data_IF_782709947798
#
_entry.id   IF_782709947798
#
_cell.length_a   1.000
_cell.length_b   1.000
_cell.length_c   1.000
_cell.angle_alpha   90.00
_cell.angle_beta   90.00
_cell.angle_gamma   90.00
#
_symmetry.space_group_name_H-M   'P 1'
#
loop_
_entity.id
_entity.type
_entity.pdbx_description
1 polymer ?
#
# COMPACT_ATOMS: atom_id res chain seq x y z
N UNK A 1 0.01 4.80 39.14
CA UNK A 1 0.07 5.88 37.46
C UNK A 1 0.53 4.86 36.31
N UNK A 2 0.19 3.38 36.46
CA UNK A 2 0.60 2.14 35.55
C UNK A 2 -0.32 3.06 34.04
N UNK A 3 1.06 3.45 33.32
CA UNK A 3 0.93 3.89 31.99
C UNK A 3 1.19 5.34 31.14
N UNK A 4 1.84 5.77 32.56
CA UNK A 4 2.36 6.71 31.68
C UNK A 4 3.63 6.89 30.64
N UNK A 5 4.18 5.84 30.81
CA UNK A 5 5.29 5.32 30.18
C UNK A 5 4.86 4.09 29.36
N UNK A 6 4.05 3.86 28.84
CA UNK A 6 3.64 2.38 28.24
C UNK A 6 3.03 2.96 26.88
N UNK A 7 4.09 2.10 25.54
CA UNK A 7 3.51 2.57 24.28
C UNK A 7 1.96 2.44 24.23
N UNK A 8 1.79 3.13 22.96
CA UNK A 8 0.29 3.57 22.55
C UNK A 8 -0.51 1.75 22.81
N UNK A 9 0.18 1.12 21.60
CA UNK A 9 -0.19 -0.07 21.62
C UNK A 9 -0.56 -0.91 23.08
N UNK A 10 0.35 -0.69 24.21
CA UNK A 10 0.10 -1.39 25.60
C UNK A 10 -1.33 -0.41 25.88
N UNK A 11 -0.91 0.93 25.61
CA UNK A 11 -2.40 1.67 26.65
C UNK A 11 -3.51 1.13 25.80
N UNK A 12 -3.51 0.96 24.73
CA UNK A 12 -4.90 0.14 23.76
C UNK A 12 -5.29 -1.07 24.18
N UNK A 13 -4.04 -1.81 24.73
CA UNK A 13 -5.17 -3.21 25.46
C UNK A 13 -5.05 -2.71 27.08
N UNK A 14 -4.98 -1.93 27.63
CA UNK A 14 -4.79 -1.72 28.71
C UNK A 14 -6.60 -1.44 28.73
N UNK A 15 -6.79 -0.35 27.67
CA UNK A 15 -8.38 0.16 27.33
C UNK A 15 -9.17 -1.14 27.12
N UNK A 16 -8.23 -1.87 26.39
CA UNK A 16 -9.44 -2.90 25.54
C UNK A 16 -10.06 -4.13 26.48
N UNK A 17 -9.03 -4.10 27.62
CA UNK A 17 -9.10 -5.03 29.20
C UNK A 17 -10.21 -4.31 30.26
N UNK A 18 -10.18 -3.14 30.17
CA UNK A 18 -11.00 -2.30 31.01
C UNK A 18 -12.68 -2.23 30.30
N UNK A 19 -12.92 -1.98 29.12
CA UNK A 19 -13.78 -1.91 28.33
C UNK A 19 -14.60 -3.61 28.48
N UNK A 20 -13.73 -4.58 28.76
CA UNK A 20 -14.22 -6.06 28.70
C UNK A 20 -14.80 -6.58 30.21
N UNK A 21 -13.92 -5.47 31.51
CA UNK A 21 -14.03 -5.84 32.28
C UNK A 21 -15.56 -5.48 33.23
N UNK A 22 -15.33 -4.16 32.46
CA UNK A 22 -16.01 -2.62 33.87
C UNK A 22 -17.64 -3.07 33.49
N UNK A 23 -17.99 -3.85 32.91
CA UNK A 23 -19.46 -3.92 33.28
C UNK A 23 -20.08 -4.58 34.12
N UNK A 24 -19.18 -6.41 34.18
CA UNK A 24 -19.72 -6.84 35.33
C UNK A 24 -19.29 -6.14 36.85
N UNK A 25 -17.98 -5.57 36.41
CA UNK A 25 -17.43 -4.89 38.12
C UNK A 25 -18.93 -3.49 37.66
N UNK A 26 -19.50 -2.49 37.22
CA UNK A 26 -20.15 -1.94 37.40
C UNK A 26 -21.68 -2.91 38.00
N UNK A 27 -21.86 -3.98 37.64
CA UNK A 27 -23.40 -4.36 37.90
C UNK A 27 -22.95 -4.67 39.08
N UNK A 28 -21.97 -5.35 39.78
CA UNK A 28 -21.73 -5.97 40.82
C UNK A 28 -21.48 -4.94 42.04
N UNK A 29 -20.62 -3.56 41.91
CA UNK A 29 -20.63 -2.43 43.00
C UNK A 29 -22.13 -2.08 42.72
N UNK A 30 -23.05 -1.96 41.59
CA UNK A 30 -24.36 -1.19 41.64
C UNK A 30 -25.34 -2.71 42.67
N UNK A 31 -25.08 -3.92 42.76
CA UNK A 31 -25.99 -4.69 43.85
C UNK A 31 -25.24 -4.79 45.42
N UNK A 32 -23.95 -3.71 45.21
CA UNK A 32 -23.32 -3.54 46.33
C UNK A 32 -24.36 -2.31 47.00
N UNK A 33 -25.07 -1.67 46.64
CA UNK A 33 -25.25 -0.34 46.43
C UNK A 33 -24.13 1.15 46.78
N UNK A 34 -23.20 0.49 45.92
CA UNK A 34 -22.08 1.73 45.52
C UNK A 34 -22.39 2.06 44.46
N UNK A 35 -23.26 2.95 44.50
CA UNK A 35 -23.91 3.85 42.87
C UNK A 35 -22.90 5.13 42.72
N UNK A 36 -22.33 5.65 42.74
CA UNK A 36 -21.75 6.49 43.33
C UNK A 36 -20.31 5.75 42.31
N UNK A 37 -19.75 4.70 43.00
CA UNK A 37 -18.75 4.55 42.07
C UNK A 37 -18.84 3.61 41.16
N UNK A 38 -20.23 3.09 40.63
CA UNK A 38 -20.72 2.46 39.42
C UNK A 38 -20.92 3.31 38.57
N UNK A 39 -21.43 4.44 39.09
CA UNK A 39 -21.26 5.40 37.87
C UNK A 39 -19.97 6.16 37.13
N UNK A 40 -19.37 6.45 37.95
CA UNK A 40 -18.15 6.94 37.61
C UNK A 40 -17.37 5.83 37.12
N UNK A 41 -16.84 4.38 37.11
CA UNK A 41 -16.96 3.49 36.57
C UNK A 41 -17.95 3.34 35.10
N UNK A 42 -19.37 3.50 34.75
CA UNK A 42 -19.98 3.94 33.82
C UNK A 42 -19.31 4.98 32.79
N UNK A 43 -19.14 5.96 33.56
CA UNK A 43 -18.98 7.33 32.55
C UNK A 43 -17.24 7.06 32.16
N UNK A 44 -16.33 6.48 32.73
CA UNK A 44 -14.85 5.84 32.17
C UNK A 44 -15.48 5.26 31.10
N UNK A 45 -16.34 3.92 31.74
CA UNK A 45 -16.25 3.09 30.15
C UNK A 45 -16.87 3.55 28.94
N UNK A 46 -17.81 4.52 28.85
CA UNK A 46 -18.42 5.43 28.33
C UNK A 46 -17.30 5.82 27.29
N UNK A 47 -16.45 6.96 27.97
CA UNK A 47 -15.53 7.67 27.34
C UNK A 47 -14.62 6.71 26.79
N UNK A 48 -13.98 5.69 27.33
CA UNK A 48 -13.10 4.78 26.39
C UNK A 48 -13.51 3.63 24.74
N UNK A 49 -14.72 3.91 25.33
CA UNK A 49 -15.44 2.91 24.30
C UNK A 49 -15.68 4.39 23.16
N UNK A 50 -15.96 5.56 23.22
CA UNK A 50 -15.99 6.88 22.67
C UNK A 50 -15.16 6.82 21.85
N UNK A 51 -13.76 6.79 22.61
CA UNK A 51 -12.09 7.42 22.39
C UNK A 51 -11.57 6.02 21.59
N UNK A 52 -12.40 5.03 21.57
CA UNK A 52 -11.42 3.70 21.41
C UNK A 52 -10.99 3.82 19.48
N UNK A 53 -11.71 4.46 18.79
CA UNK A 53 -11.30 4.46 17.24
C UNK A 53 -10.02 5.34 17.07
N UNK A 54 -9.33 6.03 18.14
CA UNK A 54 -8.18 7.13 17.93
C UNK A 54 -7.26 6.74 19.07
N UNK A 55 -8.07 5.45 19.74
CA UNK A 55 -6.92 4.37 20.77
C UNK A 55 -5.91 3.61 19.84
N UNK A 56 -6.59 2.90 18.52
CA UNK A 56 -6.39 1.94 17.72
C UNK A 56 -5.47 2.90 17.15
N UNK A 57 -6.12 4.39 16.73
CA UNK A 57 -5.11 4.78 15.23
C UNK A 57 -3.78 4.98 16.01
N UNK A 58 -3.60 5.13 17.22
CA UNK A 58 -2.47 5.97 18.03
C UNK A 58 -1.45 4.68 18.18
N UNK A 59 -2.26 3.62 18.75
CA UNK A 59 -1.24 1.96 18.44
C UNK A 59 -1.37 1.33 17.48
N UNK A 60 -1.44 1.75 16.18
CA UNK A 60 -1.16 1.49 14.80
C UNK A 60 -0.46 2.30 13.85
N UNK A 61 -1.32 3.01 12.77
CA UNK A 61 -1.07 4.06 12.13
C UNK A 61 -0.47 5.59 12.78
N UNK A 62 -0.29 5.69 13.94
CA UNK A 62 -0.04 6.41 14.99
C UNK A 62 1.38 5.93 15.21
N UNK A 63 1.49 4.86 15.22
CA UNK A 63 2.59 4.07 15.94
C UNK A 63 4.05 4.17 15.25
N UNK A 64 5.47 4.03 15.80
CA UNK A 64 6.41 3.97 15.17
C UNK A 64 6.53 2.81 14.60
N UNK A 65 6.61 1.85 14.70
CA UNK A 65 6.26 0.22 13.53
C UNK A 65 6.05 0.94 12.30
N UNK A 66 5.02 1.30 12.49
CA UNK A 66 4.24 2.14 10.74
C UNK A 66 4.99 3.48 10.32
N UNK A 67 5.97 3.76 10.94
CA UNK A 67 6.66 5.05 10.54
C UNK A 67 7.62 4.06 10.20
N UNK A 68 8.24 2.93 10.70
CA UNK A 68 9.64 1.97 9.97
C UNK A 68 9.00 1.36 8.80
N UNK A 69 8.03 1.02 8.80
CA UNK A 69 7.43 0.69 7.69
C UNK A 69 7.64 1.38 6.41
N UNK A 70 7.43 2.75 6.34
CA UNK A 70 7.59 3.91 5.74
C UNK A 70 9.34 4.22 5.54
N UNK A 71 9.82 3.98 6.40
CA UNK A 71 11.02 4.60 6.43
C UNK A 71 11.88 3.97 5.09
N UNK A 72 12.72 4.91 4.44
CA UNK A 72 12.70 4.56 3.01
C UNK A 72 14.62 4.21 3.57
N UNK A 73 14.97 3.11 2.58
CA UNK A 73 16.32 2.08 3.21
C UNK A 73 17.38 2.94 2.63
N UNK A 74 18.17 3.06 3.38
CA UNK A 74 19.69 3.79 3.00
C UNK A 74 20.08 3.49 1.79
N UNK A 75 20.43 2.25 1.20
CA UNK A 75 20.43 1.74 -0.49
C UNK A 75 19.04 0.85 -0.67
N UNK A 76 19.05 1.52 -2.32
CA UNK A 76 17.80 0.38 -3.08
C UNK A 76 17.95 -1.32 -3.09
N UNK A 77 17.18 -1.40 -2.34
CA UNK A 77 17.59 -3.27 -2.75
C UNK A 77 17.74 -3.53 -4.23
N UNK A 78 18.96 -4.63 -4.54
CA UNK A 78 19.13 -4.57 -6.13
C UNK A 78 18.12 -5.40 -7.16
N UNK A 79 16.76 -6.36 -6.52
CA UNK A 79 16.15 -7.40 -6.85
C UNK A 79 14.55 -6.97 -5.99
N UNK A 80 14.66 -5.55 -5.71
CA UNK A 80 13.91 -5.32 -5.03
C UNK A 80 12.70 -5.41 -6.36
N UNK A 81 10.84 -5.85 -6.41
CA UNK A 81 10.32 -6.53 -4.94
C UNK A 81 10.57 -7.89 -5.08
N UNK A 82 11.63 -8.86 -5.95
CA UNK A 82 11.45 -10.19 -5.71
C UNK A 82 11.55 -11.04 -4.03
N UNK A 83 12.01 -10.09 -2.96
CA UNK A 83 12.35 -10.69 -1.93
C UNK A 83 11.34 -10.37 -0.83
N UNK A 84 9.97 -10.01 -1.12
CA UNK A 84 9.16 -9.25 -0.14
C UNK A 84 8.61 -10.31 0.39
N UNK A 85 8.05 -10.51 1.65
CA UNK A 85 7.48 -11.47 2.65
C UNK A 85 6.01 -11.05 2.47
N UNK A 86 5.15 -12.11 2.69
CA UNK A 86 3.96 -12.36 2.73
C UNK A 86 3.34 -12.01 4.13
N UNK A 87 3.92 -12.48 5.19
CA UNK A 87 3.35 -12.10 6.30
C UNK A 87 3.07 -10.71 6.63
N UNK A 88 4.05 -9.67 6.45
CA UNK A 88 3.65 -8.19 6.36
C UNK A 88 2.32 -7.69 6.22
N UNK A 89 1.52 -8.65 4.78
CA UNK A 89 0.13 -8.44 4.50
C UNK A 89 -0.78 -9.02 5.23
N UNK A 90 -0.12 -10.12 5.81
CA UNK A 90 -1.27 -11.02 6.54
C UNK A 90 -1.10 -10.09 8.02
N UNK A 91 -0.35 -10.12 8.45
CA UNK A 91 -0.35 -9.23 9.98
C UNK A 91 -1.15 -7.42 9.83
N UNK A 92 -0.82 -6.96 8.76
CA UNK A 92 -1.93 -5.64 8.31
C UNK A 92 -3.54 -6.14 8.28
N UNK A 93 -3.17 -7.66 8.08
CA UNK A 93 -5.00 -8.03 7.80
C UNK A 93 -5.62 -8.30 8.94
N UNK A 94 -4.53 -8.92 10.00
CA UNK A 94 -5.39 -9.38 11.01
C UNK A 94 -5.36 -8.39 12.03
N UNK A 95 -4.37 -6.79 11.91
CA UNK A 95 -4.86 -5.75 12.62
C UNK A 95 -6.16 -5.12 12.64
N UNK A 96 -6.58 -5.20 11.30
CA UNK A 96 -7.60 -5.03 10.78
C UNK A 96 -8.90 -5.57 11.15
N UNK A 97 -9.24 -7.26 11.52
CA UNK A 97 -9.49 -7.59 12.27
C UNK A 97 -9.42 -7.65 13.50
N UNK A 98 -8.88 -7.68 14.04
CA UNK A 98 -9.00 -7.06 15.18
C UNK A 98 -9.32 -5.62 15.79
N UNK A 99 -9.05 -4.91 14.99
CA UNK A 99 -9.85 -3.76 15.07
C UNK A 99 -11.51 -3.68 14.40
N UNK A 100 -11.93 -4.20 13.70
CA UNK A 100 -12.92 -4.60 13.35
C UNK A 100 -13.78 -5.05 14.83
N UNK A 101 -13.53 -6.20 14.93
CA UNK A 101 -14.05 -6.78 16.54
C UNK A 101 -13.70 -6.02 17.74
N UNK A 102 -12.86 -5.27 17.84
CA UNK A 102 -13.10 -4.55 19.03
C UNK A 102 -14.13 -3.25 19.13
N UNK A 103 -13.82 -2.53 17.58
CA UNK A 103 -15.27 -1.77 17.27
C UNK A 103 -16.50 -2.20 17.45
N UNK A 104 -16.59 -3.10 17.01
CA UNK A 104 -18.04 -4.23 16.97
C UNK A 104 -18.43 -4.23 18.65
N UNK A 105 -17.46 -4.18 19.35
CA UNK A 105 -17.68 -4.37 21.15
C UNK A 105 -17.08 -5.54 21.59
N UNK A 106 -16.47 -6.60 20.98
CA UNK A 106 -15.57 -7.47 20.93
C UNK A 106 -14.06 -7.15 21.37
N UNK A 107 -14.48 -6.73 22.63
CA UNK A 107 -12.93 -5.98 23.51
C UNK A 107 -12.06 -7.35 23.68
N UNK A 108 -11.84 -8.61 23.23
CA UNK A 108 -11.12 -9.25 23.91
C UNK A 108 -9.63 -9.24 23.06
N UNK A 109 -8.58 -9.47 23.41
CA UNK A 109 -7.14 -9.30 23.41
C UNK A 109 -6.13 -10.29 23.84
N UNK A 110 -5.27 -10.62 22.69
CA UNK A 110 -3.85 -11.10 23.22
C UNK A 110 -3.21 -10.21 23.26
N UNK A 111 -2.21 -9.91 24.29
CA UNK A 111 -1.70 -8.88 24.07
C UNK A 111 -0.34 -8.84 23.69
N UNK A 112 0.32 -10.44 23.62
CA UNK A 112 1.83 -10.90 22.94
C UNK A 112 1.34 -10.52 21.52
N UNK A 113 0.13 -11.53 21.04
CA UNK A 113 -0.40 -11.66 19.31
C UNK A 113 -0.30 -10.66 18.87
N UNK A 114 -0.73 -9.11 19.65
CA UNK A 114 -0.88 -8.05 18.63
C UNK A 114 0.03 -7.10 18.53
N UNK A 115 0.98 -7.56 19.67
CA UNK A 115 2.34 -6.60 19.81
C UNK A 115 3.58 -7.26 18.98
N UNK A 116 3.12 -8.64 18.55
CA UNK A 116 3.92 -9.37 17.41
C UNK A 116 3.63 -8.86 16.02
N UNK A 117 2.53 -8.89 15.72
CA UNK A 117 1.79 -8.21 14.22
C UNK A 117 2.39 -6.98 14.12
N UNK A 118 2.19 -6.12 14.78
CA UNK A 118 2.83 -4.85 14.81
C UNK A 118 4.59 -4.83 14.93
N UNK A 119 5.12 -5.60 14.92
CA UNK A 119 6.64 -5.96 15.12
C UNK A 119 6.46 -6.73 13.53
N UNK A 120 6.11 -7.69 13.09
CA UNK A 120 6.07 -7.76 11.48
C UNK A 120 5.43 -6.57 10.91
N UNK A 121 4.41 -5.78 10.70
CA UNK A 121 4.30 -4.94 10.29
C UNK A 121 4.94 -4.16 10.52
N UNK A 122 6.05 -3.64 10.67
CA UNK A 122 7.39 -2.56 11.35
C UNK A 122 8.56 -3.19 10.38
N UNK A 123 7.99 -4.69 9.88
CA UNK A 123 9.16 -5.21 9.05
C UNK A 123 8.79 -5.28 7.34
N UNK A 124 7.84 -4.34 7.17
CA UNK A 124 7.49 -3.97 5.72
C UNK A 124 7.90 -2.85 5.23
N UNK A 125 8.04 -2.80 4.13
CA UNK A 125 9.16 -2.01 2.62
C UNK A 125 7.67 -0.99 2.06
N UNK A 126 7.08 -0.39 2.92
CA UNK A 126 6.56 0.55 2.04
C UNK A 126 7.22 1.88 1.15
N UNK A 127 8.59 2.09 2.65
CA UNK A 127 9.46 2.83 2.50
C UNK A 127 10.39 2.53 1.04
N UNK A 128 10.82 1.27 0.26
CA UNK A 128 11.67 1.17 -0.26
C UNK A 128 10.60 0.66 -1.70
N UNK A 129 9.11 0.20 -1.15
CA UNK A 129 8.30 0.29 -2.24
C UNK A 129 8.35 1.96 -3.18
N UNK A 130 8.24 3.13 -2.09
CA UNK A 130 7.81 4.60 -2.44
C UNK A 130 9.63 4.17 -3.40
N UNK A 131 10.51 4.31 -2.92
CA UNK A 131 11.94 4.79 -3.49
C UNK A 131 12.31 3.74 -5.03
N UNK A 132 11.86 2.88 -4.87
CA UNK A 132 11.99 2.04 -6.37
C UNK A 132 10.71 2.39 -7.49
N UNK A 133 9.46 2.42 -6.79
CA UNK A 133 8.46 3.48 -8.05
C UNK A 133 8.79 5.16 -8.40
N UNK A 134 9.66 5.20 -7.86
CA UNK A 134 10.61 6.69 -7.64
C UNK A 134 11.37 6.72 -8.90
N UNK A 135 12.58 5.96 -8.69
CA UNK A 135 13.43 5.46 -9.62
C UNK A 135 13.22 5.11 -11.12
N UNK A 136 12.04 4.09 -11.10
CA UNK A 136 11.31 3.57 -12.13
C UNK A 136 10.82 4.55 -12.95
N UNK A 137 10.01 5.41 -12.05
CA UNK A 137 9.19 6.29 -12.90
C UNK A 137 10.47 7.20 -13.18
N UNK A 138 11.26 8.01 -12.71
CA UNK A 138 12.46 8.81 -13.15
C UNK A 138 13.27 8.61 -14.05
N UNK A 139 13.56 7.16 -14.48
CA UNK A 139 14.33 6.37 -15.60
C UNK A 139 13.39 6.87 -16.74
N UNK A 140 11.97 5.87 -16.79
CA UNK A 140 11.02 6.37 -17.76
C UNK A 140 10.65 7.27 -18.27
N UNK A 141 10.91 8.47 -17.09
CA UNK A 141 10.79 9.89 -17.64
C UNK A 141 11.94 10.20 -18.87
N UNK A 142 12.92 10.06 -18.34
CA UNK A 142 14.14 9.96 -19.48
C UNK A 142 14.07 9.75 -20.17
N UNK A 143 13.85 8.60 -20.67
CA UNK A 143 13.59 7.82 -21.68
C UNK A 143 12.58 8.27 -22.48
N UNK A 144 11.39 8.97 -22.00
CA UNK A 144 10.25 9.31 -22.30
C UNK A 144 10.79 10.43 -23.12
N UNK A 145 11.68 11.76 -22.38
CA UNK A 145 12.19 12.66 -23.29
C UNK A 145 12.89 12.61 -24.46
N UNK A 146 13.76 11.33 -23.98
CA UNK A 146 14.47 11.06 -25.22
C UNK A 146 13.60 10.72 -27.00
N UNK A 147 12.69 10.43 -26.50
CA UNK A 147 11.85 9.51 -27.42
C UNK A 147 11.14 10.92 -28.00
N UNK A 148 11.07 11.85 -27.22
CA UNK A 148 10.27 13.21 -27.52
C UNK A 148 11.09 14.09 -28.36
N UNK A 149 11.79 14.20 -28.14
CA UNK A 149 13.15 14.85 -28.90
C UNK A 149 13.44 14.01 -30.20
N UNK A 150 13.58 12.81 -30.06
CA UNK A 150 13.50 12.28 -31.10
C UNK A 150 12.39 12.20 -32.32
N UNK A 151 11.29 12.28 -31.78
CA UNK A 151 9.82 12.93 -32.69
C UNK A 151 9.89 13.99 -33.14
N UNK A 152 10.62 15.17 -32.24
CA UNK A 152 10.55 16.61 -32.79
C UNK A 152 11.05 17.06 -34.40
N UNK A 153 12.39 15.61 -34.56
CA UNK A 153 12.59 16.17 -35.71
C UNK A 153 12.16 15.54 -37.30
N UNK A 154 10.74 14.89 -36.75
CA UNK A 154 9.76 14.08 -38.12
C UNK A 154 9.47 12.56 -37.42
N UNK A 155 8.99 12.22 -37.95
CA UNK A 155 8.35 11.01 -37.81
C UNK A 155 9.87 10.04 -38.07
N UNK A 156 9.35 8.52 -36.98
CA UNK A 156 10.36 7.33 -37.29
C UNK A 156 10.09 6.80 -38.63
N UNK A 157 9.78 7.00 -39.26
CA UNK A 157 8.90 6.19 -40.38
C UNK A 157 8.24 7.50 -41.29
N UNK A 158 8.23 7.39 -42.86
CA UNK A 158 7.69 7.61 -43.61
C UNK A 158 7.19 6.75 -44.34
N UNK A 159 5.72 7.02 -45.31
CA UNK A 159 4.76 6.30 -46.36
C UNK A 159 5.21 4.99 -46.74
N UNK A 160 6.18 5.43 -47.39
CA UNK A 160 6.99 4.21 -47.93
C UNK A 160 8.56 3.93 -47.07
N UNK A 161 8.78 4.78 -46.45
CA UNK A 161 10.60 4.14 -45.77
C UNK A 161 10.48 3.68 -44.63
N UNK A 162 11.11 2.60 -43.93
CA UNK A 162 11.43 2.26 -42.80
C UNK A 162 12.35 2.33 -42.78
N UNK A 163 13.80 3.04 -41.77
CA UNK A 163 15.00 2.97 -41.51
C UNK A 163 15.28 1.67 -41.14
N UNK A 164 16.50 1.31 -40.74
CA UNK A 164 17.05 0.35 -39.79
C UNK A 164 16.91 1.09 -38.32
N UNK A 165 17.36 2.33 -38.11
CA UNK A 165 16.52 2.46 -36.67
C UNK A 165 15.35 1.95 -36.22
N UNK A 166 14.09 1.71 -36.84
CA UNK A 166 13.07 1.40 -37.01
C UNK A 166 13.17 -0.41 -36.13
N UNK A 167 14.08 -0.88 -36.93
CA UNK A 167 14.07 -2.64 -36.07
C UNK A 167 14.87 -2.50 -35.22
N UNK A 168 15.65 -1.42 -35.07
CA UNK A 168 16.56 -1.29 -33.82
C UNK A 168 15.69 -1.21 -32.85
N UNK A 169 14.88 -0.26 -32.91
CA UNK A 169 13.83 0.44 -31.64
C UNK A 169 13.01 -0.57 -31.55
N UNK A 170 12.61 -1.37 -31.90
CA UNK A 170 11.61 -2.31 -32.43
C UNK A 170 12.36 -3.90 -31.12
N UNK A 171 13.32 -4.13 -31.95
CA UNK A 171 14.05 -4.94 -31.05
C UNK A 171 14.65 -4.90 -29.38
N UNK A 172 15.23 -2.95 -29.63
CA UNK A 172 15.57 -2.78 -28.14
C UNK A 172 14.42 -2.97 -27.34
N UNK A 173 12.69 -2.88 -27.57
CA UNK A 173 11.27 -2.96 -26.42
C UNK A 173 11.48 -4.25 -26.65
N UNK A 174 11.23 -4.93 -27.82
CA UNK A 174 11.01 -6.60 -27.47
C UNK A 174 12.05 -7.16 -26.56
N UNK A 175 13.64 -7.00 -26.30
CA UNK A 175 14.46 -7.57 -25.81
C UNK A 175 14.46 -6.86 -24.08
N UNK A 176 14.44 -5.78 -24.03
CA UNK A 176 14.91 -5.01 -23.13
C UNK A 176 13.78 -4.55 -21.85
N UNK A 177 12.30 -4.11 -22.79
CA UNK A 177 11.39 -3.33 -22.04
C UNK A 177 10.21 -4.21 -21.73
N UNK A 178 9.66 -5.33 -22.80
CA UNK A 178 8.77 -6.50 -22.54
C UNK A 178 9.69 -7.73 -21.79
N UNK A 179 10.93 -7.93 -22.10
CA UNK A 179 11.71 -9.05 -21.72
C UNK A 179 12.07 -8.49 -20.27
N UNK A 180 12.56 -7.35 -19.77
CA UNK A 180 12.85 -7.11 -18.03
C UNK A 180 12.63 -6.22 -17.51
N UNK A 181 12.11 -5.00 -17.83
CA UNK A 181 11.39 -4.02 -17.37
C UNK A 181 9.90 -3.71 -17.21
N UNK A 182 9.22 -4.48 -18.38
CA UNK A 182 7.77 -4.42 -17.79
C UNK A 182 7.33 -5.56 -16.87
N UNK A 183 7.73 -6.99 -16.90
CA UNK A 183 7.92 -7.92 -15.81
C UNK A 183 8.06 -7.14 -14.61
N UNK A 184 9.22 -6.32 -14.21
CA UNK A 184 9.72 -5.88 -12.81
C UNK A 184 8.85 -4.63 -12.66
N UNK A 185 8.09 -4.08 -13.63
CA UNK A 185 7.37 -3.07 -13.35
C UNK A 185 5.57 -3.39 -12.75
N UNK A 186 5.26 -4.53 -13.43
CA UNK A 186 4.36 -5.22 -12.68
C UNK A 186 4.18 -5.50 -11.04
N UNK A 187 5.16 -6.58 -11.26
CA UNK A 187 5.75 -7.09 -9.71
C UNK A 187 5.75 -5.36 -8.85
N UNK A 188 6.20 -4.79 -9.22
CA UNK A 188 6.32 -3.19 -8.58
C UNK A 188 4.79 -3.06 -8.30
N UNK A 189 3.60 -2.79 -9.25
CA UNK A 189 2.24 -2.82 -9.22
C UNK A 189 1.53 -3.94 -8.45
N UNK A 190 1.87 -5.06 -8.47
CA UNK A 190 1.30 -5.72 -7.53
C UNK A 190 1.32 -5.58 -6.31
N UNK A 191 2.81 -5.28 -5.71
CA UNK A 191 3.14 -4.61 -4.34
C UNK A 191 2.64 -3.29 -3.83
N UNK A 192 2.29 -2.71 -4.60
CA UNK A 192 1.56 -1.51 -4.35
C UNK A 192 0.29 -1.64 -4.06
N UNK A 193 -0.28 -2.31 -4.69
CA UNK A 193 -1.99 -3.09 -4.37
C UNK A 193 -1.85 -3.70 -3.05
N UNK A 194 -1.10 -4.74 -2.86
CA UNK A 194 -0.89 -5.55 -1.82
C UNK A 194 -0.85 -5.03 -0.67
N UNK A 195 0.36 -4.01 -0.37
CA UNK A 195 0.74 -3.23 0.89
C UNK A 195 -0.30 -1.87 1.33
N UNK A 196 -0.95 -1.47 0.07
CA UNK A 196 -1.85 -0.38 0.45
C UNK A 196 -3.81 -0.74 0.34
N UNK A 197 -4.03 -1.89 0.16
CA UNK A 197 -5.28 -2.26 0.46
C UNK A 197 -5.95 -2.36 1.91
N UNK A 198 -5.01 -3.37 2.76
CA UNK A 198 -4.62 -3.39 4.02
C UNK A 198 -4.46 -2.30 5.06
N UNK A 199 -4.02 -1.13 4.45
CA UNK A 199 -3.38 0.17 5.19
C UNK A 199 -4.88 1.08 4.89
N UNK A 200 -5.51 1.32 3.62
CA UNK A 200 -6.61 2.11 3.44
C UNK A 200 -7.94 1.42 3.93
N UNK A 201 -7.82 0.00 4.53
CA UNK A 201 -9.22 -0.36 5.08
C UNK A 201 -8.75 -0.33 6.23
N UNK A 202 -8.01 0.35 6.86
CA UNK A 202 -7.67 0.50 8.45
C UNK A 202 -7.92 1.92 8.33
N UNK A 203 -7.90 2.97 7.74
CA UNK A 203 -7.93 3.67 7.04
C UNK A 203 -9.32 4.31 6.90
N UNK A 204 -10.57 3.90 6.38
CA UNK A 204 -11.54 3.86 5.94
C UNK A 204 -12.18 3.75 7.29
N UNK A 205 -11.80 2.49 8.55
CA UNK A 205 -12.24 2.22 9.50
C UNK A 205 -12.34 2.58 10.53
N UNK A 206 -11.39 3.19 10.53
CA UNK A 206 -11.15 4.30 11.74
C UNK A 206 -11.65 6.09 11.45
N UNK A 207 -12.37 6.44 10.21
CA UNK A 207 -12.78 7.32 9.13
C UNK A 207 -12.16 8.39 10.48
N UNK A 208 -13.34 9.62 10.70
CA UNK A 208 -13.37 10.46 11.66
C UNK A 208 -12.45 10.23 13.17
N UNK A 209 -12.04 9.48 13.08
CA UNK A 209 -10.96 9.03 14.55
C UNK A 209 -9.31 9.71 13.87
N UNK A 210 -9.23 9.51 12.54
CA UNK A 210 -8.24 10.27 11.87
C UNK A 210 -7.40 11.60 12.11
N UNK A 211 -6.11 11.85 12.59
CA UNK A 211 -6.34 13.17 12.19
C UNK A 211 -5.62 13.97 11.83
N UNK A 212 -6.32 15.01 11.45
CA UNK A 212 -6.17 15.86 9.87
C UNK A 212 -4.53 15.66 9.55
N UNK A 213 -3.75 16.16 10.22
CA UNK A 213 -2.10 15.98 9.50
C UNK A 213 -2.23 14.31 8.99
N UNK A 214 -2.69 13.44 9.57
CA UNK A 214 -2.61 12.39 9.07
C UNK A 214 -3.18 12.11 7.94
N UNK A 215 -4.52 12.72 7.52
CA UNK A 215 -5.16 12.62 6.48
C UNK A 215 -4.41 13.51 5.21
N UNK A 216 -4.07 14.68 5.75
CA UNK A 216 -3.52 15.28 4.89
C UNK A 216 -2.13 14.70 4.25
N UNK A 217 -1.10 13.59 5.09
CA UNK A 217 0.08 12.67 4.97
C UNK A 217 -0.45 11.46 3.86
N UNK A 218 -1.63 10.88 4.62
CA UNK A 218 -1.93 9.89 3.58
C UNK A 218 -2.60 10.16 2.38
N UNK A 219 -3.10 11.35 2.09
CA UNK A 219 -3.11 11.74 0.70
C UNK A 219 -2.49 11.99 -0.24
N UNK A 220 -1.26 12.47 0.04
CA UNK A 220 -0.13 12.59 -0.72
C UNK A 220 0.79 11.40 -0.97
N UNK A 221 1.12 10.65 0.56
CA UNK A 221 1.34 9.33 -0.07
C UNK A 221 0.75 8.61 -1.29
N UNK A 222 -0.66 8.29 -1.57
CA UNK A 222 -1.26 8.03 -2.28
C UNK A 222 -1.13 8.55 -3.84
N UNK A 223 -1.42 10.14 -3.76
CA UNK A 223 -1.13 10.48 -4.67
C UNK A 223 -0.09 10.51 -5.43
N UNK A 224 1.36 10.40 -4.88
CA UNK A 224 2.47 10.73 -5.46
C UNK A 224 2.48 8.94 -5.82
N UNK A 225 2.19 7.55 -5.03
CA UNK A 225 2.45 6.32 -5.37
C UNK A 225 1.79 5.83 -6.96
N UNK A 226 0.52 6.35 -6.47
CA UNK A 226 -0.80 6.74 -7.80
C UNK A 226 -0.12 6.80 -9.10
N UNK A 227 0.71 8.25 -8.62
CA UNK A 227 1.41 8.94 -9.85
C UNK A 227 2.43 7.82 -10.39
N UNK A 228 3.33 7.72 -9.36
CA UNK A 228 4.51 7.02 -9.95
C UNK A 228 4.27 5.35 -10.80
N UNK A 229 3.33 4.71 -10.14
CA UNK A 229 2.90 3.65 -10.78
C UNK A 229 2.37 3.31 -12.12
N UNK A 230 2.01 4.97 -12.08
CA UNK A 230 0.80 4.84 -13.84
C UNK A 230 2.54 5.20 -14.97
N UNK A 231 3.96 5.15 -14.72
CA UNK A 231 5.11 5.66 -15.22
C UNK A 231 5.12 4.28 -16.35
N UNK A 232 5.10 3.46 -16.32
CA UNK A 232 5.26 2.32 -17.27
C UNK A 232 4.01 2.41 -18.35
N UNK A 233 2.60 2.85 -18.03
CA UNK A 233 1.44 2.65 -18.91
C UNK A 233 2.43 4.19 -19.69
N UNK A 234 2.61 5.28 -19.25
CA UNK A 234 2.91 6.45 -19.96
C UNK A 234 3.69 6.29 -20.63
N UNK A 235 5.02 5.47 -20.78
CA UNK A 235 5.86 5.06 -21.50
C UNK A 235 5.46 3.98 -22.64
N UNK A 236 4.80 3.19 -22.57
CA UNK A 236 4.35 2.35 -23.68
C UNK A 236 3.72 2.61 -24.35
N UNK A 237 3.11 3.96 -24.05
CA UNK A 237 1.66 4.94 -24.88
C UNK A 237 2.70 5.46 -25.46
N UNK A 238 4.28 6.19 -25.18
CA UNK A 238 5.33 7.09 -25.82
C UNK A 238 6.20 5.82 -26.95
N UNK A 239 6.00 5.07 -26.45
CA UNK A 239 6.78 4.07 -27.60
C UNK A 239 5.79 3.37 -28.30
N UNK A 240 4.39 3.61 -28.45
CA UNK A 240 3.40 3.59 -29.51
C UNK A 240 3.49 4.35 -30.52
N UNK A 241 3.79 5.65 -30.31
CA UNK A 241 3.73 7.01 -30.58
C UNK A 241 4.54 6.75 -31.68
N UNK A 242 5.89 7.36 -30.92
CA UNK A 242 7.06 6.93 -32.41
C UNK A 242 6.65 5.66 -33.18
N UNK A 243 6.60 4.86 -32.78
CA UNK A 243 6.37 3.47 -34.19
C UNK A 243 5.45 4.26 -35.24
N UNK A 244 4.91 5.05 -34.95
CA UNK A 244 3.75 5.17 -35.90
C UNK A 244 4.36 6.78 -36.92
N UNK A 245 3.67 6.57 -38.16
CA UNK A 245 3.19 5.56 -39.05
C UNK A 245 3.99 4.64 -39.66
N UNK A 246 5.37 3.81 -38.93
CA UNK A 246 5.94 2.77 -39.38
C UNK A 246 5.31 1.31 -40.16
N UNK A 247 4.99 1.39 -41.36
CA UNK A 247 4.46 -0.15 -42.29
C UNK A 247 5.30 -1.71 -41.23
N UNK A 248 4.54 -2.30 -40.96
CA UNK A 248 4.76 -3.25 -40.44
C UNK A 248 6.08 -4.34 -41.09
N UNK A 249 7.06 -4.58 -40.38
CA UNK A 249 8.45 -5.59 -40.61
C UNK A 249 7.89 -6.92 -41.45
N UNK A 250 8.18 -6.72 -42.44
CA UNK A 250 7.81 -7.30 -43.87
C UNK A 250 8.95 -8.58 -43.50
N UNK A 251 10.09 -8.34 -42.75
CA UNK A 251 10.92 -9.50 -42.48
C UNK A 251 10.49 -10.52 -41.20
N UNK A 252 9.94 -9.97 -40.51
CA UNK A 252 9.30 -10.53 -38.85
C UNK A 252 8.91 -11.98 -39.16
N UNK A 253 9.23 -13.01 -38.63
CA UNK A 253 8.07 -14.45 -38.77
C UNK A 253 6.39 -14.32 -38.40
N UNK A 254 5.93 -14.39 -38.85
CA UNK A 254 4.03 -14.18 -38.59
C UNK A 254 3.92 -15.02 -37.11
N UNK A 255 3.72 -13.95 -36.57
CA UNK A 255 3.43 -14.64 -34.97
C UNK A 255 2.09 -14.25 -35.03
N UNK A 256 1.16 -14.72 -36.29
CA UNK A 256 0.12 -14.82 -36.29
C UNK A 256 -0.67 -16.06 -36.36
N UNK A 257 -0.46 -17.25 -35.07
CA UNK A 257 -0.39 -18.31 -34.77
C UNK A 257 -0.61 -18.57 -33.28
N UNK A 258 -1.54 -17.80 -32.36
CA UNK A 258 -1.99 -17.92 -31.01
C UNK A 258 -3.24 -17.55 -30.75
N UNK A 259 -4.30 -17.82 -31.26
CA UNK A 259 -5.80 -18.20 -30.12
C UNK A 259 -6.33 -16.92 -30.36
N UNK A 260 -7.00 -17.30 -31.48
CA UNK A 260 -8.69 -16.63 -30.91
C UNK A 260 -9.75 -18.48 -30.54
N UNK A 261 -10.06 -18.36 -29.30
CA UNK A 261 -11.07 -18.53 -28.84
C UNK A 261 -12.20 -17.97 -28.32
N UNK A 262 -13.12 -17.39 -28.41
CA UNK A 262 -14.51 -16.57 -27.77
C UNK A 262 -15.19 -17.63 -26.79
N UNK A 263 -15.57 -16.72 -25.72
CA UNK A 263 -16.90 -16.93 -24.95
C UNK A 263 -16.04 -17.92 -23.40
N UNK A 264 -16.98 -17.34 -22.03
CA UNK A 264 -17.89 -16.95 -21.96
C UNK A 264 -18.10 -17.60 -20.42
N UNK A 265 -18.68 -16.73 -19.73
CA UNK A 265 -19.37 -16.95 -18.10
C UNK A 265 -18.82 -17.75 -17.18
N UNK A 266 -18.25 -17.80 -16.08
CA UNK A 266 -18.84 -18.46 -15.05
C UNK A 266 -18.03 -17.00 -13.79
#
# INVERSE_FOLDING_TARGET
SLGRMARDSQRLLLELEYLQLAPACIAYQRGRGETALANTLEQAWLQKRRRLPAAIYNATLGSSEYREFWQQPAFPAADYPANTGSAVIASLEMINHHARRWLAGDFSADNLEFELLLGEAATGDGGALLQALAAQSAALAAANRMLAQRMARGPLCSASIRPVAADILANVIRKFFIGDIQPRAAALNRRYHELLLPIEALEQLLGDALPPAYVVWAGQRDARLSELALAPRRHVESLQTIQQPCPPNKGAPDDSGASRRPAGAL
#
